data_IF_043889834197
#
_entry.id   IF_043889834197
#
_cell.length_a   1.000
_cell.length_b   1.000
_cell.length_c   1.000
_cell.angle_alpha   90.00
_cell.angle_beta   90.00
_cell.angle_gamma   90.00
#
_symmetry.space_group_name_H-M   'P 1'
#
loop_
_entity.id
_entity.type
_entity.pdbx_description
1 polymer ?
#
# COMPACT_ATOMS: atom_id res chain seq x y z
N UNK A 1 -28.18 18.06 -45.30
CA UNK A 1 -26.65 18.15 -45.01
C UNK A 1 -26.47 17.78 -43.03
N UNK A 2 -25.86 17.10 -43.04
CA UNK A 2 -25.25 16.33 -41.40
C UNK A 2 -23.90 16.01 -41.84
N UNK A 3 -23.19 16.90 -40.93
CA UNK A 3 -21.91 16.33 -41.41
C UNK A 3 -21.77 15.40 -40.28
N UNK A 4 -21.35 14.38 -40.72
CA UNK A 4 -20.81 13.58 -39.49
C UNK A 4 -19.08 13.94 -38.47
N UNK A 5 -19.53 13.99 -37.77
CA UNK A 5 -17.94 14.40 -37.09
C UNK A 5 -17.38 13.19 -36.66
N UNK A 6 -16.38 12.24 -37.63
CA UNK A 6 -15.32 11.34 -37.30
C UNK A 6 -14.66 11.56 -36.24
N UNK A 7 -14.42 10.87 -35.25
CA UNK A 7 -12.98 11.07 -34.31
C UNK A 7 -12.13 10.07 -34.87
N UNK A 8 -11.03 10.02 -34.13
CA UNK A 8 -9.88 9.28 -35.20
C UNK A 8 -9.79 7.46 -33.86
N UNK A 9 -9.95 7.08 -34.59
CA UNK A 9 -9.60 5.25 -34.24
C UNK A 9 -7.64 5.38 -33.32
N UNK A 10 -7.53 5.10 -32.16
CA UNK A 10 -6.10 5.11 -31.60
C UNK A 10 -5.77 3.49 -31.56
N UNK A 11 -4.84 3.13 -32.27
CA UNK A 11 -4.54 2.23 -32.20
C UNK A 11 -3.58 1.21 -31.36
N UNK A 12 -3.49 0.46 -30.62
CA UNK A 12 -3.25 0.00 -29.81
C UNK A 12 -2.57 -1.78 -30.06
N UNK A 13 -1.19 -1.42 -30.13
CA UNK A 13 -0.77 -3.08 -30.05
C UNK A 13 -0.70 -3.86 -29.72
N UNK A 14 -2.20 -4.48 -29.15
CA UNK A 14 -2.21 -6.14 -29.24
C UNK A 14 -3.52 -6.39 -29.01
N UNK A 15 -4.62 -7.33 -29.44
CA UNK A 15 -5.63 -7.68 -30.08
C UNK A 15 -6.87 -7.58 -28.88
N UNK A 16 -7.09 -6.24 -28.56
CA UNK A 16 -8.35 -6.17 -26.74
C UNK A 16 -9.02 -5.18 -27.49
N UNK A 17 -10.29 -5.84 -28.47
CA UNK A 17 -11.07 -4.92 -29.06
C UNK A 17 -12.22 -4.35 -27.90
N UNK A 18 -11.93 -3.31 -27.40
CA UNK A 18 -12.91 -2.44 -26.37
C UNK A 18 -13.87 -1.43 -27.28
N UNK A 19 -15.59 -2.03 -27.11
CA UNK A 19 -16.41 -0.98 -27.97
C UNK A 19 -17.16 -0.26 -26.62
N UNK A 20 -17.16 0.94 -26.74
CA UNK A 20 -17.79 1.73 -25.86
C UNK A 20 -19.31 2.11 -26.71
N UNK A 21 -20.14 1.83 -25.62
CA UNK A 21 -21.48 2.09 -26.17
C UNK A 21 -22.14 2.61 -24.89
N UNK A 22 -23.40 3.39 -25.51
CA UNK A 22 -23.84 3.58 -24.50
C UNK A 22 -25.37 3.14 -24.17
N UNK A 23 -25.96 2.93 -23.02
CA UNK A 23 -27.27 1.80 -23.09
C UNK A 23 -27.94 2.97 -21.59
N UNK A 24 -29.37 3.88 -22.28
CA UNK A 24 -29.56 4.50 -21.22
C UNK A 24 -29.43 5.71 -20.85
N UNK A 25 -28.42 6.46 -21.99
CA UNK A 25 -27.53 7.47 -21.31
C UNK A 25 -26.17 7.32 -20.52
N UNK A 26 -25.83 6.46 -20.21
CA UNK A 26 -24.81 5.74 -19.56
C UNK A 26 -23.40 5.04 -20.38
N UNK A 27 -22.37 5.40 -20.15
CA UNK A 27 -21.13 5.11 -21.07
C UNK A 27 -21.19 3.89 -20.24
N UNK A 28 -20.84 2.71 -21.21
CA UNK A 28 -20.78 1.36 -21.20
C UNK A 28 -19.46 0.99 -21.37
N UNK A 29 -18.14 0.50 -20.81
CA UNK A 29 -17.14 -0.04 -21.54
C UNK A 29 -17.32 -1.99 -21.70
N UNK A 30 -17.19 -2.61 -22.84
CA UNK A 30 -17.27 -3.48 -22.74
C UNK A 30 -16.13 -4.60 -23.33
N UNK A 31 -15.32 -5.42 -22.58
CA UNK A 31 -14.26 -5.84 -23.10
C UNK A 31 -14.47 -7.19 -23.94
N UNK A 32 -14.24 -7.62 -25.08
CA UNK A 32 -14.88 -8.65 -25.83
C UNK A 32 -13.50 -9.73 -25.76
N UNK A 33 -13.12 -10.49 -25.13
CA UNK A 33 -12.12 -11.63 -25.53
C UNK A 33 -12.10 -12.32 -26.43
N UNK A 34 -11.71 -12.63 -27.47
CA UNK A 34 -11.84 -13.91 -28.30
C UNK A 34 -11.49 -15.27 -27.67
N UNK A 35 -12.39 -16.08 -27.69
CA UNK A 35 -12.58 -16.98 -28.14
C UNK A 35 -11.42 -17.48 -29.20
N UNK A 36 -10.78 -18.98 -28.86
CA UNK A 36 -9.08 -20.10 -29.81
C UNK A 36 -10.30 -21.01 -29.54
N UNK A 37 -10.91 -21.01 -30.78
CA UNK A 37 -11.42 -22.18 -31.08
C UNK A 37 -10.79 -22.68 -32.32
N UNK A 38 -9.79 -23.89 -32.81
CA UNK A 38 -8.99 -24.42 -34.01
C UNK A 38 -7.90 -23.74 -34.80
N UNK A 39 -7.46 -22.54 -33.81
CA UNK A 39 -5.85 -22.35 -34.70
C UNK A 39 -6.12 -21.75 -35.77
N UNK A 40 -6.87 -20.79 -35.92
CA UNK A 40 -6.15 -19.47 -37.07
C UNK A 40 -6.88 -18.08 -36.79
N UNK A 41 -6.54 -17.09 -37.13
CA UNK A 41 -6.91 -16.08 -36.58
C UNK A 41 -7.86 -15.45 -37.82
N UNK A 42 -8.96 -14.98 -38.23
CA UNK A 42 -10.15 -14.23 -39.20
C UNK A 42 -10.35 -13.16 -38.69
N UNK A 43 -10.15 -12.28 -39.40
CA UNK A 43 -10.59 -11.09 -39.57
C UNK A 43 -12.11 -10.83 -39.94
N UNK A 44 -12.98 -10.07 -38.56
CA UNK A 44 -14.36 -9.80 -38.74
C UNK A 44 -15.14 -8.71 -39.02
N UNK A 45 -15.06 -8.20 -40.51
CA UNK A 45 -15.97 -7.57 -41.07
C UNK A 45 -17.19 -7.24 -40.62
N UNK A 46 -17.73 -6.80 -40.03
CA UNK A 46 -19.09 -6.55 -39.80
C UNK A 46 -19.89 -7.62 -38.91
N UNK A 47 -20.05 -7.15 -37.28
CA UNK A 47 -21.00 -8.34 -36.31
C UNK A 47 -22.73 -7.83 -36.40
N UNK A 48 -23.09 -8.78 -37.27
CA UNK A 48 -24.79 -9.14 -37.19
C UNK A 48 -24.76 -10.01 -35.83
N UNK A 49 -25.53 -9.28 -34.98
CA UNK A 49 -25.83 -10.25 -34.08
C UNK A 49 -26.89 -10.77 -33.89
N UNK A 50 -27.22 -12.10 -34.28
CA UNK A 50 -28.72 -13.00 -34.27
C UNK A 50 -28.14 -14.45 -33.45
N UNK A 51 -27.19 -14.56 -32.90
CA UNK A 51 -26.96 -16.11 -32.28
C UNK A 51 -26.97 -16.28 -30.81
N UNK A 52 -27.95 -15.44 -30.02
CA UNK A 52 -27.57 -15.86 -28.55
C UNK A 52 -29.06 -16.20 -28.36
N UNK A 53 -29.52 -16.73 -28.02
CA UNK A 53 -30.89 -17.22 -27.60
C UNK A 53 -30.49 -17.57 -25.87
N UNK A 54 -31.18 -16.63 -24.98
CA UNK A 54 -31.88 -16.90 -23.41
C UNK A 54 -30.68 -17.07 -22.30
N UNK A 55 -30.94 -15.95 -21.90
CA UNK A 55 -30.26 -16.07 -19.87
C UNK A 55 -31.62 -16.46 -19.05
N UNK A 56 -31.21 -17.47 -18.39
CA UNK A 56 -31.95 -18.42 -17.23
C UNK A 56 -31.91 -18.15 -16.30
N UNK A 57 -32.59 -18.00 -15.10
CA UNK A 57 -31.98 -17.74 -13.86
C UNK A 57 -32.95 -18.78 -12.82
N UNK A 58 -32.12 -19.76 -11.85
CA UNK A 58 -32.69 -20.47 -10.70
C UNK A 58 -32.82 -19.71 -9.99
N UNK A 59 -34.11 -19.49 -9.50
CA UNK A 59 -34.81 -18.89 -8.43
C UNK A 59 -35.48 -20.00 -7.28
N UNK A 60 -35.18 -21.34 -6.13
CA UNK A 60 -36.23 -21.74 -5.93
C UNK A 60 -36.00 -22.69 -6.43
N UNK A 61 -35.51 -23.50 -7.66
CA UNK A 61 -36.27 -24.66 -8.30
C UNK A 61 -37.10 -24.59 -9.55
N UNK A 62 -37.57 -23.63 -9.86
CA UNK A 62 -37.91 -23.57 -11.48
C UNK A 62 -37.66 -22.61 -12.24
N UNK A 63 -37.73 -22.78 -13.80
CA UNK A 63 -37.05 -21.50 -14.44
C UNK A 63 -38.31 -20.98 -15.18
N UNK A 64 -37.94 -19.36 -14.83
CA UNK A 64 -38.31 -18.34 -15.36
C UNK A 64 -37.46 -17.44 -16.29
N UNK A 65 -38.06 -16.86 -17.66
CA UNK A 65 -37.43 -15.60 -18.54
C UNK A 65 -37.26 -14.39 -17.43
N UNK A 66 -36.00 -13.80 -17.80
CA UNK A 66 -36.04 -12.47 -16.82
C UNK A 66 -35.83 -11.28 -17.91
N UNK A 67 -37.42 -10.34 -17.33
CA UNK A 67 -36.98 -9.24 -18.97
C UNK A 67 -36.34 -7.68 -18.05
N UNK A 68 -35.31 -7.61 -16.94
CA UNK A 68 -34.90 -6.52 -16.54
C UNK A 68 -34.02 -7.11 -15.26
N UNK A 69 -32.40 -6.67 -15.50
CA UNK A 69 -31.55 -7.11 -14.88
C UNK A 69 -31.15 -6.12 -13.73
N UNK A 70 -31.13 -6.08 -12.54
CA UNK A 70 -30.63 -5.36 -11.56
C UNK A 70 -30.06 -6.49 -10.51
N UNK A 71 -28.46 -5.80 -10.53
CA UNK A 71 -27.37 -6.61 -10.39
C UNK A 71 -26.88 -6.83 -8.92
N UNK A 72 -28.08 -7.29 -7.87
CA UNK A 72 -28.09 -7.44 -6.77
C UNK A 72 -28.80 -8.71 -6.01
N UNK A 73 -28.92 -9.49 -6.85
CA UNK A 73 -29.27 -11.15 -6.36
C UNK A 73 -28.82 -12.01 -7.50
N UNK A 74 -27.73 -12.30 -7.92
CA UNK A 74 -26.85 -13.38 -8.51
C UNK A 74 -25.69 -14.22 -7.63
N UNK A 75 -26.49 -15.54 -7.10
CA UNK A 75 -25.71 -16.56 -6.68
C UNK A 75 -25.66 -17.83 -7.02
N UNK A 76 -24.10 -17.92 -7.80
CA UNK A 76 -23.69 -18.95 -8.00
C UNK A 76 -23.61 -19.08 -9.74
N UNK A 77 -22.93 -18.93 -10.38
CA UNK A 77 -22.21 -19.30 -12.03
C UNK A 77 -22.03 -20.90 -12.25
N UNK A 78 -22.87 -21.65 -13.61
CA UNK A 78 -22.23 -22.31 -13.56
C UNK A 78 -22.23 -22.29 -15.40
N UNK A 79 -21.41 -23.34 -15.55
CA UNK A 79 -20.34 -23.38 -16.56
C UNK A 79 -21.03 -24.50 -17.14
N UNK A 80 -21.94 -24.85 -18.75
CA UNK A 80 -22.29 -25.70 -19.58
C UNK A 80 -21.02 -25.68 -20.39
N UNK A 81 -20.08 -26.84 -19.77
CA UNK A 81 -19.25 -27.64 -21.05
C UNK A 81 -20.06 -28.78 -21.47
N UNK A 82 -20.12 -29.04 -23.00
CA UNK A 82 -20.78 -30.74 -22.94
C UNK A 82 -21.73 -31.45 -22.59
N UNK A 83 -22.79 -30.24 -22.11
CA UNK A 83 -24.22 -31.02 -21.92
C UNK A 83 -23.87 -31.23 -20.07
N UNK A 84 -23.01 -31.50 -19.67
CA UNK A 84 -23.59 -31.46 -17.98
C UNK A 84 -23.13 -30.54 -16.99
N UNK A 85 -23.69 -30.62 -15.99
CA UNK A 85 -23.91 -29.34 -14.96
C UNK A 85 -22.70 -30.26 -13.47
N UNK A 86 -21.44 -29.22 -13.82
CA UNK A 86 -20.59 -29.76 -11.98
C UNK A 86 -20.58 -28.36 -11.49
N UNK A 87 -20.75 -28.58 -10.30
CA UNK A 87 -19.69 -27.36 -9.40
C UNK A 87 -19.05 -26.62 -9.28
N UNK A 88 -18.02 -25.52 -9.33
CA UNK A 88 -16.78 -25.10 -8.90
C UNK A 88 -16.47 -24.68 -7.87
N UNK A 89 -15.52 -25.53 -7.07
CA UNK A 89 -14.78 -25.22 -5.81
C UNK A 89 -13.70 -24.54 -6.07
N UNK A 90 -13.38 -23.38 -5.65
CA UNK A 90 -12.11 -22.73 -5.14
C UNK A 90 -10.64 -22.66 -6.05
N UNK A 91 -10.51 -21.90 -6.54
CA UNK A 91 -9.06 -21.83 -6.90
C UNK A 91 -7.64 -21.72 -6.32
N UNK A 92 -7.53 -23.04 -6.73
CA UNK A 92 -5.83 -23.38 -6.32
C UNK A 92 -4.87 -23.06 -7.23
N UNK A 93 -4.26 -21.92 -7.76
CA UNK A 93 -3.38 -21.47 -8.61
C UNK A 93 -2.46 -23.04 -8.29
N UNK A 94 -2.19 -24.02 -8.75
CA UNK A 94 -1.04 -24.83 -9.18
C UNK A 94 -0.15 -24.43 -10.73
N UNK A 95 0.55 -23.57 -10.40
CA UNK A 95 1.51 -23.91 -11.71
C UNK A 95 1.97 -25.24 -12.31
N UNK A 96 1.62 -25.76 -13.29
CA UNK A 96 2.11 -26.53 -13.98
C UNK A 96 3.16 -26.28 -15.08
N UNK A 97 4.00 -26.50 -15.00
CA UNK A 97 5.30 -27.02 -15.71
C UNK A 97 5.15 -27.28 -17.04
N UNK A 98 5.35 -27.01 -18.27
CA UNK A 98 4.79 -27.35 -20.06
C UNK A 98 6.32 -28.08 -20.20
N UNK A 99 6.32 -29.55 -19.96
CA UNK A 99 7.68 -29.90 -21.34
C UNK A 99 6.94 -31.25 -21.39
N UNK A 100 7.09 -31.14 -22.88
CA UNK A 100 7.04 -32.56 -23.79
C UNK A 100 5.37 -33.27 -24.08
N UNK A 101 5.57 -33.39 -25.50
CA UNK A 101 6.04 -34.15 -26.73
C UNK A 101 4.79 -34.09 -27.46
N UNK A 102 5.14 -34.08 -28.85
CA UNK A 102 5.74 -35.45 -29.50
C UNK A 102 6.17 -35.14 -31.25
N UNK A 103 7.48 -34.93 -31.72
CA UNK A 103 7.68 -34.92 -32.91
C UNK A 103 8.21 -36.63 -33.17
N UNK A 104 7.59 -37.48 -33.40
CA UNK A 104 8.18 -38.92 -33.43
C UNK A 104 9.37 -39.06 -34.22
N UNK A 105 10.22 -39.67 -34.28
CA UNK A 105 11.17 -40.32 -35.06
C UNK A 105 12.56 -40.84 -34.09
N UNK A 106 12.81 -42.34 -34.20
CA UNK A 106 13.57 -43.05 -33.96
C UNK A 106 14.38 -43.49 -32.79
N UNK A 107 14.08 -44.57 -31.93
CA UNK A 107 15.07 -45.58 -31.45
C UNK A 107 16.40 -44.89 -31.22
N UNK A 108 16.21 -45.04 -29.81
CA UNK A 108 17.79 -45.74 -29.26
C UNK A 108 17.89 -46.04 -27.81
N UNK A 109 18.19 -47.20 -27.49
CA UNK A 109 17.80 -48.11 -26.26
C UNK A 109 19.25 -47.21 -25.54
N UNK A 110 19.52 -46.60 -24.46
CA UNK A 110 20.45 -46.64 -23.33
C UNK A 110 20.22 -46.26 -22.15
N UNK A 111 20.52 -46.72 -21.03
CA UNK A 111 21.16 -46.05 -19.69
C UNK A 111 19.91 -46.04 -18.82
N UNK A 112 19.35 -46.76 -17.43
CA UNK A 112 19.12 -46.52 -16.84
C UNK A 112 20.43 -46.30 -15.60
N UNK A 113 20.54 -44.99 -15.49
CA UNK A 113 21.48 -44.61 -14.11
C UNK A 113 21.13 -43.32 -13.31
N UNK A 114 19.97 -43.53 -12.11
CA UNK A 114 20.57 -42.61 -10.82
C UNK A 114 19.80 -41.15 -11.58
N UNK A 115 19.01 -41.01 -11.29
CA UNK A 115 18.65 -39.31 -10.54
C UNK A 115 18.18 -39.60 -9.18
N UNK A 116 18.43 -39.68 -7.84
CA UNK A 116 18.20 -39.53 -6.77
C UNK A 116 17.83 -38.21 -6.62
N UNK A 117 16.65 -37.15 -7.20
CA UNK A 117 16.35 -35.95 -6.59
C UNK A 117 16.25 -35.84 -5.31
N UNK A 118 16.83 -35.60 -4.54
CA UNK A 118 16.60 -34.71 -3.43
C UNK A 118 15.08 -33.57 -3.36
N UNK A 119 14.32 -34.61 -2.40
CA UNK A 119 12.93 -33.60 -2.53
C UNK A 119 13.80 -33.01 -1.07
N UNK A 120 14.30 -31.59 -1.36
CA UNK A 120 14.48 -30.52 -0.19
C UNK A 120 12.32 -29.86 0.11
N UNK A 121 12.41 -30.62 0.85
CA UNK A 121 11.01 -29.94 1.52
C UNK A 121 11.39 -28.69 2.39
N UNK A 122 11.29 -27.74 1.45
CA UNK A 122 10.92 -26.04 1.55
C UNK A 122 10.12 -26.30 3.07
N UNK A 123 10.90 -26.19 4.08
CA UNK A 123 10.14 -25.62 5.43
C UNK A 123 9.61 -24.24 5.60
N UNK A 124 8.46 -23.94 4.63
CA UNK A 124 7.92 -23.05 5.28
C UNK A 124 8.14 -22.13 6.89
N UNK A 125 9.39 -21.70 6.29
CA UNK A 125 10.09 -21.05 7.54
C UNK A 125 8.81 -19.71 8.43
N UNK A 126 8.07 -20.28 8.78
CA UNK A 126 7.34 -19.00 9.51
C UNK A 126 7.89 -18.24 10.24
N UNK A 127 7.80 -16.73 9.86
CA UNK A 127 8.51 -15.65 9.77
C UNK A 127 8.12 -15.75 11.56
N UNK A 128 9.61 -16.00 12.22
CA UNK A 128 9.61 -15.66 13.73
C UNK A 128 9.01 -14.27 14.02
N UNK A 129 8.22 -14.76 15.57
CA UNK A 129 7.37 -13.45 15.80
C UNK A 129 8.26 -12.43 16.67
N UNK A 130 8.17 -11.36 16.39
CA UNK A 130 8.98 -10.10 16.26
C UNK A 130 8.44 -9.93 18.12
N UNK A 131 9.56 -10.41 18.81
CA UNK A 131 9.76 -10.19 20.32
C UNK A 131 9.58 -8.79 21.11
N UNK A 132 9.15 -8.92 21.73
CA UNK A 132 9.01 -7.64 22.32
C UNK A 132 9.94 -7.43 23.66
N UNK A 133 10.92 -6.78 23.78
CA UNK A 133 11.78 -7.18 24.92
C UNK A 133 11.48 -5.98 26.36
N UNK A 134 11.54 -6.37 27.33
CA UNK A 134 11.09 -5.85 28.34
C UNK A 134 12.38 -5.23 28.99
N UNK A 135 12.56 -3.92 29.11
CA UNK A 135 13.58 -3.27 29.86
C UNK A 135 13.64 -2.63 30.85
N UNK A 136 14.23 -2.35 32.11
CA UNK A 136 14.48 -2.40 33.17
C UNK A 136 14.90 -0.11 33.15
N UNK A 137 14.02 0.67 33.47
CA UNK A 137 13.98 2.16 33.31
C UNK A 137 13.15 2.72 32.01
N UNK A 138 13.90 3.62 31.56
CA UNK A 138 12.97 4.46 30.74
C UNK A 138 13.49 3.56 29.40
N UNK A 139 12.55 3.81 28.50
CA UNK A 139 12.48 3.37 26.55
C UNK A 139 13.23 4.20 26.56
N UNK A 140 14.50 3.91 24.99
CA UNK A 140 15.33 5.07 24.54
C UNK A 140 14.51 5.61 23.58
N UNK A 141 14.51 6.92 23.60
CA UNK A 141 14.02 8.20 22.47
C UNK A 141 14.77 8.15 21.31
N UNK A 142 16.43 7.47 21.24
CA UNK A 142 17.29 7.64 19.90
C UNK A 142 17.06 6.32 19.51
N UNK A 143 16.83 6.56 17.73
CA UNK A 143 17.22 5.86 17.39
C UNK A 143 18.48 4.65 17.21
N UNK A 144 19.61 5.22 17.68
CA UNK A 144 20.82 4.58 17.49
C UNK A 144 21.62 4.14 19.63
N UNK A 145 20.46 4.33 20.34
CA UNK A 145 20.98 4.19 21.29
C UNK A 145 21.00 2.39 22.32
N UNK A 146 22.06 2.03 22.96
CA UNK A 146 22.51 1.22 23.45
C UNK A 146 21.40 -0.13 23.62
N UNK A 147 20.67 0.48 24.37
CA UNK A 147 19.28 -0.55 24.68
C UNK A 147 18.63 -1.45 23.40
N UNK A 148 18.62 -0.53 22.12
CA UNK A 148 18.03 -1.77 21.44
C UNK A 148 18.87 -2.98 20.94
N UNK A 149 20.47 -3.09 21.21
CA UNK A 149 21.00 -4.12 21.60
C UNK A 149 20.41 -5.57 22.73
N UNK A 150 19.55 -5.40 23.36
CA UNK A 150 19.00 -6.20 23.39
C UNK A 150 17.76 -7.11 23.18
N UNK A 151 17.10 -6.15 22.12
CA UNK A 151 16.41 -6.98 21.04
C UNK A 151 16.49 -7.70 20.55
N UNK A 152 16.05 -8.65 19.77
CA UNK A 152 16.46 -9.55 18.02
C UNK A 152 16.11 -8.79 17.14
N UNK A 153 16.60 -8.59 15.94
CA UNK A 153 16.46 -8.23 14.89
C UNK A 153 16.15 -8.66 13.85
N UNK A 154 14.10 -8.81 13.89
CA UNK A 154 13.73 -9.73 13.01
C UNK A 154 13.39 -8.93 11.40
N UNK A 155 13.86 -9.31 10.61
CA UNK A 155 13.90 -9.24 9.21
C UNK A 155 12.31 -9.38 8.72
N UNK A 156 11.73 -8.40 8.48
CA UNK A 156 10.56 -8.36 7.77
C UNK A 156 9.95 -8.40 6.20
N UNK A 157 9.84 -9.24 5.87
CA UNK A 157 9.85 -8.96 3.97
C UNK A 157 8.59 -7.80 3.68
N UNK A 158 9.31 -6.93 3.09
CA UNK A 158 7.94 -6.29 2.27
C UNK A 158 7.97 -6.23 0.77
N UNK A 159 6.73 -6.03 0.37
CA UNK A 159 6.44 -6.23 -1.49
C UNK A 159 5.57 -5.21 -1.43
N UNK A 160 6.27 -4.55 -3.08
CA UNK A 160 6.04 -3.11 -3.69
C UNK A 160 3.88 -3.48 -3.56
N UNK A 161 3.44 -2.72 -3.77
CA UNK A 161 1.70 -2.18 -3.88
C UNK A 161 1.75 -2.59 -5.31
N UNK A 162 0.84 -3.57 -5.66
CA UNK A 162 -0.05 -4.01 -7.17
C UNK A 162 -1.26 -4.37 -6.98
N UNK A 163 -2.09 -4.18 -6.36
CA UNK A 163 -3.32 -3.96 -5.76
C UNK A 163 -4.07 -3.13 -6.40
N UNK A 164 -3.72 -1.61 -6.29
CA UNK A 164 -4.62 -0.98 -6.75
C UNK A 164 -3.75 0.15 -7.17
N UNK A 165 -4.58 0.87 -8.42
CA UNK A 165 -3.42 2.38 -8.86
C UNK A 165 -3.66 3.28 -7.78
N UNK A 166 -2.58 3.74 -7.81
CA UNK A 166 -1.18 4.06 -8.45
C UNK A 166 -0.53 2.83 -8.06
N UNK A 167 0.04 1.76 -8.86
CA UNK A 167 0.94 0.38 -8.36
C UNK A 167 2.44 1.23 -8.43
N UNK A 168 3.10 0.51 -7.61
CA UNK A 168 4.99 0.28 -7.64
C UNK A 168 5.29 -0.33 -8.62
N UNK A 169 5.80 0.10 -9.56
CA UNK A 169 5.93 -0.96 -10.87
C UNK A 169 7.36 -1.60 -10.63
N UNK A 170 8.14 -1.13 -9.58
CA UNK A 170 9.89 -1.38 -9.81
C UNK A 170 9.53 -0.87 -8.08
N UNK A 171 9.94 -2.65 -7.40
CA UNK A 171 10.07 -2.67 -5.99
C UNK A 171 11.82 -2.10 -5.72
N UNK A 172 12.41 -0.93 -4.78
CA UNK A 172 13.19 -0.95 -4.53
C UNK A 172 13.79 -0.92 -3.21
N UNK A 173 12.73 -1.42 -1.94
CA UNK A 173 13.58 -2.19 -0.65
C UNK A 173 12.54 -3.45 -0.87
N UNK A 174 13.75 -4.61 -0.21
CA UNK A 174 12.74 -6.09 0.34
C UNK A 174 12.56 -6.23 0.89
N UNK A 175 13.20 -6.01 2.40
CA UNK A 175 13.42 -5.99 3.69
C UNK A 175 13.12 -4.59 4.37
N UNK A 176 12.76 -4.93 5.50
CA UNK A 176 13.06 -4.00 6.87
C UNK A 176 12.97 -4.85 8.23
N UNK A 177 13.90 -3.93 8.86
CA UNK A 177 15.03 -4.33 10.03
C UNK A 177 13.47 -3.94 11.28
N UNK A 178 12.67 -4.64 12.17
CA UNK A 178 12.27 -4.27 12.81
C UNK A 178 12.79 -4.95 14.54
N UNK A 179 12.82 -3.88 15.72
CA UNK A 179 13.02 -4.31 16.96
C UNK A 179 11.74 -3.57 17.72
N UNK A 180 11.74 -4.02 19.28
CA UNK A 180 10.41 -3.76 19.94
C UNK A 180 10.98 -3.86 21.03
N UNK A 181 10.55 -2.86 22.48
CA UNK A 181 11.05 -2.69 23.49
C UNK A 181 9.84 -1.76 24.47
N UNK A 182 9.78 -2.60 25.60
CA UNK A 182 8.54 -2.01 26.40
C UNK A 182 9.38 -1.79 28.13
N UNK A 183 8.93 -0.78 28.60
CA UNK A 183 9.16 -0.34 29.90
C UNK A 183 7.86 -1.26 31.02
N UNK A 184 6.92 -1.51 30.71
CA UNK A 184 5.62 -1.70 31.32
C UNK A 184 4.41 -0.97 31.32
N UNK A 185 4.97 0.35 30.85
CA UNK A 185 4.21 1.25 30.41
C UNK A 185 4.23 1.72 29.63
N UNK A 186 5.08 1.67 28.37
CA UNK A 186 4.83 1.95 27.06
C UNK A 186 5.82 1.38 26.15
N UNK A 187 5.37 1.24 25.12
CA UNK A 187 5.98 0.23 24.11
C UNK A 187 6.85 1.12 23.13
N UNK A 188 7.86 1.17 22.63
CA UNK A 188 8.89 1.62 21.17
C UNK A 188 9.15 0.21 20.40
N UNK A 189 9.00 0.94 19.21
CA UNK A 189 9.19 0.08 17.54
C UNK A 189 10.60 0.71 17.33
N UNK A 190 11.28 0.02 16.85
CA UNK A 190 12.34 0.48 16.00
C UNK A 190 12.32 -0.05 14.76
N UNK A 191 12.56 0.60 13.82
CA UNK A 191 12.48 -0.01 12.84
C UNK A 191 13.84 0.73 11.66
N UNK A 192 14.34 0.12 10.51
CA UNK A 192 15.31 0.38 9.94
C UNK A 192 15.01 -0.33 8.38
N UNK A 193 15.32 0.63 7.59
CA UNK A 193 15.75 -0.31 6.20
C UNK A 193 17.31 0.78 5.30
N UNK A 194 17.28 0.08 4.13
CA UNK A 194 18.52 0.34 3.45
C UNK A 194 17.62 1.78 2.21
N UNK A 195 19.11 2.83 2.64
CA UNK A 195 18.20 4.15 1.68
C UNK A 195 19.31 4.65 1.40
N UNK A 196 19.53 4.85 -0.31
CA UNK A 196 20.89 5.60 -0.95
C UNK A 196 20.76 6.96 0.09
N UNK A 197 19.62 7.53 0.31
CA UNK A 197 19.60 8.77 0.17
C UNK A 197 19.05 9.14 1.36
N UNK A 198 19.05 10.36 2.10
CA UNK A 198 18.12 10.81 2.92
C UNK A 198 17.10 11.69 2.55
N UNK A 199 16.34 11.38 1.86
CA UNK A 199 15.57 12.09 1.09
C UNK A 199 13.93 12.60 2.20
N UNK A 200 14.75 14.09 2.43
CA UNK A 200 13.70 14.74 3.70
C UNK A 200 12.99 16.14 2.77
N UNK A 201 13.44 16.59 1.64
CA UNK A 201 12.75 17.63 0.86
C UNK A 201 11.87 16.72 0.25
N UNK A 202 10.73 18.37 0.38
CA UNK A 202 9.63 18.08 -0.78
C UNK A 202 9.66 19.30 -1.96
N UNK A 203 9.66 18.46 -3.69
CA UNK A 203 9.31 19.19 -4.48
C UNK A 203 8.37 18.50 -5.56
N UNK A 204 8.44 19.18 -6.60
CA UNK A 204 7.39 18.55 -7.66
C UNK A 204 7.65 17.27 -8.01
N UNK A 205 9.07 16.94 -8.33
CA UNK A 205 9.46 15.91 -8.17
C UNK A 205 10.10 14.86 -7.50
N UNK A 206 10.39 16.11 -5.97
CA UNK A 206 10.99 14.95 -4.71
C UNK A 206 9.84 14.68 -3.75
N UNK A 207 10.12 13.29 -3.11
CA UNK A 207 9.48 13.10 -2.29
C UNK A 207 10.17 12.88 -1.08
N UNK A 208 9.44 12.80 0.21
CA UNK A 208 9.82 12.56 1.59
C UNK A 208 10.04 10.63 1.73
N UNK A 209 11.26 10.60 2.13
CA UNK A 209 11.30 8.84 2.58
C UNK A 209 9.83 8.75 4.02
N UNK A 210 9.26 7.89 3.76
CA UNK A 210 8.88 7.76 4.99
C UNK A 210 8.16 6.12 5.74
N UNK A 211 7.94 6.05 6.69
CA UNK A 211 7.96 4.64 7.14
C UNK A 211 6.26 4.69 8.31
N UNK A 212 5.77 3.43 8.14
CA UNK A 212 4.67 3.69 8.82
C UNK A 212 4.78 2.32 9.45
N UNK A 213 3.51 2.35 10.36
CA UNK A 213 3.00 0.89 10.92
C UNK A 213 1.70 0.70 11.11
N UNK A 214 1.38 -0.18 11.01
CA UNK A 214 -0.13 -0.70 11.18
C UNK A 214 -0.62 -1.88 12.11
N UNK A 215 -1.70 -1.47 12.80
CA UNK A 215 -1.98 -2.68 14.16
C UNK A 215 -3.82 -2.62 13.53
N UNK A 216 -4.12 -3.84 13.81
CA UNK A 216 -5.79 -4.10 13.53
C UNK A 216 -6.31 -3.81 14.97
N UNK A 217 -6.97 -2.89 14.50
CA UNK A 217 -8.33 -2.51 15.63
C UNK A 217 -9.39 -3.88 16.04
N UNK A 218 -9.20 -4.30 15.04
CA UNK A 218 -10.20 -5.51 15.01
C UNK A 218 -9.14 -7.20 14.16
N UNK A 219 -9.73 -8.44 14.57
CA UNK A 219 -9.16 -9.21 14.54
C UNK A 219 -8.87 -9.75 13.26
N UNK A 220 -10.04 -9.30 12.16
CA UNK A 220 -10.33 -9.52 10.69
C UNK A 220 -10.02 -8.56 10.19
N UNK A 221 -9.16 -7.37 10.58
CA UNK A 221 -8.57 -6.33 9.57
C UNK A 221 -7.33 -6.85 8.43
N UNK A 222 -8.02 -6.36 7.10
CA UNK A 222 -6.89 -6.71 6.68
C UNK A 222 -5.46 -5.48 6.65
N UNK A 223 -4.78 -6.26 6.23
CA UNK A 223 -3.24 -5.44 6.52
C UNK A 223 -3.23 -4.46 5.27
N UNK A 224 -4.11 -4.39 4.12
CA UNK A 224 -4.30 -3.69 3.29
C UNK A 224 -5.28 -2.22 3.79
N UNK A 225 -4.93 -2.08 4.91
CA UNK A 225 -5.37 -0.73 5.50
C UNK A 225 -6.70 -1.00 5.90
N UNK A 226 -6.97 -2.15 6.27
CA UNK A 226 -8.81 -2.54 6.73
C UNK A 226 -9.52 -3.14 5.43
N UNK A 227 -10.56 -3.14 6.35
CA UNK A 227 -11.53 -2.70 5.04
C UNK A 227 -12.87 -2.25 5.66
N UNK A 228 -14.25 -1.86 4.69
CA UNK A 228 -15.11 -1.55 4.63
C UNK A 228 -16.43 -2.69 5.37
N UNK A 229 -17.02 -1.79 6.80
CA UNK A 229 -17.84 -2.92 7.61
C UNK A 229 -17.62 -3.06 8.64
N UNK A 230 -16.52 -2.12 9.35
CA UNK A 230 -15.79 -2.29 10.31
C UNK A 230 -14.31 -2.93 10.99
N UNK A 231 -13.68 -3.10 9.81
CA UNK A 231 -12.48 -4.08 9.58
C UNK A 231 -11.32 -2.51 9.90
N UNK A 232 -11.05 -2.04 10.66
CA UNK A 232 -10.72 -0.64 11.05
C UNK A 232 -8.99 -1.53 11.36
N UNK A 233 -8.18 -0.25 11.17
CA UNK A 233 -6.53 -0.52 11.51
C UNK A 233 -6.46 1.11 12.13
N UNK A 234 -5.34 1.40 13.08
CA UNK A 234 -4.55 2.42 13.60
C UNK A 234 -3.44 2.11 12.89
N UNK A 235 -2.99 3.44 12.40
CA UNK A 235 -1.78 3.28 11.32
C UNK A 235 -0.82 4.72 12.20
N UNK A 236 0.26 4.30 12.80
CA UNK A 236 1.39 5.23 12.79
C UNK A 236 2.25 5.30 11.79
N UNK A 237 2.32 7.31 11.57
CA UNK A 237 2.90 6.87 10.24
C UNK A 237 4.35 8.60 10.42
N UNK A 238 5.45 8.15 10.31
CA UNK A 238 6.17 9.21 10.23
C UNK A 238 7.40 9.47 9.10
N UNK A 239 7.34 10.51 8.42
CA UNK A 239 7.83 11.42 7.24
C UNK A 239 9.26 11.79 7.43
N UNK A 240 10.46 12.42 6.92
CA UNK A 240 11.52 12.55 6.38
C UNK A 240 11.72 14.22 6.78
N UNK A 241 10.48 14.47 6.28
CA UNK A 241 10.14 15.67 6.20
C UNK A 241 9.53 16.37 7.53
N UNK A 242 8.72 15.60 8.34
CA UNK A 242 8.73 16.23 9.85
C UNK A 242 9.94 16.04 10.42
N UNK A 243 10.74 15.22 10.35
CA UNK A 243 11.94 15.02 10.94
C UNK A 243 12.64 16.52 10.87
N UNK A 244 13.12 16.56 9.66
CA UNK A 244 14.07 17.99 8.85
C UNK A 244 12.98 18.74 9.73
N UNK A 245 11.76 19.08 9.43
CA UNK A 245 10.91 20.08 10.12
C UNK A 245 11.38 20.45 11.88
N UNK A 246 11.35 19.48 12.17
CA UNK A 246 11.69 19.53 14.15
C UNK A 246 13.33 19.56 14.29
N UNK A 247 14.27 19.26 13.28
CA UNK A 247 15.48 19.14 13.35
C UNK A 247 16.12 20.66 13.09
N UNK A 248 15.77 21.32 12.20
CA UNK A 248 16.14 22.25 11.21
C UNK A 248 15.07 23.66 11.37
N UNK A 249 14.04 23.46 11.62
CA UNK A 249 12.82 24.01 11.99
C UNK A 249 12.00 23.78 9.75
N UNK A 250 11.07 24.67 9.72
CA UNK A 250 10.16 24.56 8.90
C UNK A 250 10.72 25.33 7.79
N UNK A 251 10.62 23.82 6.31
CA UNK A 251 11.19 23.81 4.72
C UNK A 251 10.27 24.35 4.31
N UNK A 252 11.25 25.96 3.69
CA UNK A 252 10.57 26.68 2.66
C UNK A 252 11.02 26.40 1.62
N UNK A 253 10.79 26.78 0.33
CA UNK A 253 10.46 27.15 -0.85
C UNK A 253 12.33 27.13 -1.67
N UNK A 254 12.89 28.12 -0.60
CA UNK A 254 14.28 28.66 -0.77
C UNK A 254 15.26 27.52 -0.30
N UNK A 255 15.07 26.47 0.68
CA UNK A 255 15.87 25.31 0.75
C UNK A 255 16.29 24.29 0.08
N UNK A 256 15.69 24.52 -0.63
CA UNK A 256 15.45 23.67 -2.20
C UNK A 256 16.22 24.35 -3.11
N UNK A 257 15.43 26.13 -3.61
CA UNK A 257 15.61 26.45 -4.39
C UNK A 257 16.66 27.84 -3.92
N UNK A 258 17.46 27.80 -3.73
CA UNK A 258 18.92 28.63 -3.18
C UNK A 258 18.52 30.30 -4.00
N UNK A 259 18.24 30.49 -5.43
CA UNK A 259 18.16 31.02 -6.18
C UNK A 259 16.55 31.87 -6.56
N UNK A 260 15.55 31.19 -5.32
CA UNK A 260 14.29 31.44 -5.87
C UNK A 260 14.03 33.18 -5.40
N UNK A 261 13.37 33.73 -5.99
CA UNK A 261 13.22 35.31 -5.90
C UNK A 261 11.07 35.31 -5.69
N UNK A 262 11.17 36.07 -4.47
CA UNK A 262 10.02 36.51 -4.29
C UNK A 262 10.00 37.82 -4.16
N UNK A 263 9.18 38.21 -5.15
CA UNK A 263 9.25 39.47 -5.24
C UNK A 263 8.36 40.29 -4.43
N UNK A 264 6.82 40.56 -4.53
CA UNK A 264 5.95 41.63 -3.01
C UNK A 264 5.17 40.69 -2.80
N UNK A 265 5.28 40.53 -1.11
CA UNK A 265 4.02 40.18 -0.98
C UNK A 265 3.70 40.83 0.68
N UNK A 266 2.43 41.51 -0.07
CA UNK A 266 1.71 42.49 0.78
C UNK A 266 2.02 42.97 2.22
N UNK A 267 2.25 41.18 3.13
CA UNK A 267 2.03 40.94 3.86
C UNK A 267 2.98 40.47 4.55
N UNK A 268 4.34 40.60 3.59
CA UNK A 268 5.26 40.29 4.62
C UNK A 268 6.02 41.10 4.81
N UNK A 269 6.32 40.73 6.06
CA UNK A 269 7.75 41.45 6.49
C UNK A 269 9.05 41.31 5.76
N UNK A 270 10.01 42.48 6.40
CA UNK A 270 11.53 42.45 5.89
C UNK A 270 11.44 42.66 4.35
N UNK A 271 12.92 42.08 3.85
CA UNK A 271 12.82 42.46 2.60
C UNK A 271 12.96 41.21 1.76
N UNK A 272 12.78 41.40 0.45
CA UNK A 272 12.89 40.15 -0.61
C UNK A 272 14.54 39.36 -0.41
N UNK A 273 14.34 37.92 -0.70
CA UNK A 273 12.92 37.23 -0.80
C UNK A 273 12.22 36.80 0.12
N UNK A 274 11.18 37.22 0.57
CA UNK A 274 10.53 36.76 1.65
C UNK A 274 10.31 35.08 2.25
N UNK A 275 10.82 34.80 3.64
CA UNK A 275 10.68 33.66 3.99
C UNK A 275 9.40 33.14 4.88
N UNK A 276 9.01 31.96 4.93
CA UNK A 276 7.63 31.31 5.43
C UNK A 276 8.38 30.60 6.66
N UNK A 277 7.86 30.49 7.75
CA UNK A 277 6.97 31.61 8.36
C UNK A 277 7.45 33.12 8.61
N UNK A 278 9.00 32.88 8.61
CA UNK A 278 9.88 34.03 9.50
C UNK A 278 9.36 35.39 9.14
N UNK A 279 9.05 35.41 7.70
CA UNK A 279 8.22 36.99 7.39
C UNK A 279 6.97 36.87 7.80
N UNK A 280 6.07 36.15 7.94
CA UNK A 280 4.99 36.22 8.32
C UNK A 280 4.16 36.54 9.73
N UNK A 281 5.10 37.18 10.64
CA UNK A 281 4.89 37.43 11.75
C UNK A 281 3.10 37.88 12.19
N UNK A 282 2.62 38.88 11.05
CA UNK A 282 1.10 39.31 11.48
C UNK A 282 0.47 37.67 10.80
N UNK A 283 -0.73 37.49 12.29
CA UNK A 283 -1.59 36.21 12.17
C UNK A 283 -2.70 36.38 10.67
N UNK A 284 -2.94 37.67 10.80
CA UNK A 284 -3.88 38.21 9.71
C UNK A 284 -3.81 37.79 8.14
N UNK A 285 -1.63 37.57 8.00
CA UNK A 285 -1.40 37.74 6.71
C UNK A 285 -1.25 35.51 6.62
N UNK A 286 -1.69 34.81 7.51
CA UNK A 286 -1.88 33.89 7.68
C UNK A 286 -3.11 33.18 7.04
N UNK A 287 -4.11 34.28 6.86
CA UNK A 287 -5.78 33.75 6.29
C UNK A 287 -4.72 32.95 4.87
N UNK A 288 -3.99 34.33 4.11
CA UNK A 288 -3.46 33.73 2.62
C UNK A 288 -2.77 31.95 2.54
N UNK A 289 -2.59 31.52 3.54
CA UNK A 289 -1.92 30.14 3.58
C UNK A 289 -2.75 29.07 3.33
N UNK A 290 -3.52 28.95 2.35
CA UNK A 290 -4.74 28.01 1.56
C UNK A 290 -4.39 26.57 2.74
N UNK A 291 -3.45 26.24 2.39
CA UNK A 291 -2.82 24.62 3.66
C UNK A 291 -3.12 25.13 4.67
N UNK A 292 -2.33 25.96 5.07
CA UNK A 292 -2.51 26.06 6.70
C UNK A 292 -3.96 25.94 7.38
N UNK A 293 -4.54 27.27 7.15
CA UNK A 293 -6.02 26.76 6.96
C UNK A 293 -7.04 26.26 6.41
N UNK A 294 -6.66 25.35 6.02
CA UNK A 294 -6.91 23.67 5.56
C UNK A 294 -6.87 23.23 6.49
N UNK A 295 -6.23 23.04 7.38
CA UNK A 295 -5.67 22.17 8.56
C UNK A 295 -4.60 21.00 7.68
N UNK A 296 -3.66 21.68 6.30
CA UNK A 296 -3.00 20.68 6.05
C UNK A 296 -1.67 20.06 6.93
N UNK A 297 -1.11 18.90 7.53
CA UNK A 297 -0.46 18.53 8.45
C UNK A 297 0.82 18.61 8.18
N UNK A 298 1.25 19.17 6.51
CA UNK A 298 2.55 19.46 6.15
C UNK A 298 2.58 21.03 6.22
N UNK A 299 1.63 21.68 6.07
CA UNK A 299 1.53 23.57 6.28
C UNK A 299 1.47 23.76 7.53
N UNK A 300 1.87 23.17 8.87
CA UNK A 300 1.96 23.47 10.21
C UNK A 300 3.29 23.82 10.48
N UNK A 301 3.83 25.18 10.46
CA UNK A 301 4.90 25.92 11.19
C UNK A 301 5.46 26.05 12.05
N UNK A 302 4.35 25.12 13.11
CA UNK A 302 4.96 24.82 14.39
C UNK A 302 4.95 23.17 14.74
N UNK A 303 5.02 22.26 13.33
CA UNK A 303 5.31 21.16 13.93
C UNK A 303 6.47 20.61 14.29
N UNK A 304 6.34 20.12 15.89
CA UNK A 304 7.38 19.53 16.73
C UNK A 304 7.11 18.22 16.58
N UNK A 305 6.09 17.32 16.38
CA UNK A 305 6.11 16.14 16.41
C UNK A 305 6.50 15.19 15.12
N UNK A 306 6.91 14.54 14.80
CA UNK A 306 6.97 13.93 13.88
C UNK A 306 6.17 12.56 13.58
N UNK A 307 5.41 12.43 14.32
CA UNK A 307 4.85 11.29 14.02
C UNK A 307 3.42 11.74 13.71
N UNK A 308 2.55 10.70 12.83
CA UNK A 308 1.23 11.09 13.00
C UNK A 308 0.89 10.16 12.84
N UNK A 309 -0.56 9.91 13.80
CA UNK A 309 -1.60 8.90 13.86
C UNK A 309 -2.99 9.06 13.00
N UNK A 310 -2.86 7.46 12.58
CA UNK A 310 -3.82 7.59 11.43
C UNK A 310 -4.77 6.57 11.79
N UNK A 311 -6.13 6.93 11.23
CA UNK A 311 -7.02 5.52 11.21
C UNK A 311 -7.67 5.15 9.91
N UNK A 312 -8.16 3.85 9.49
CA UNK A 312 -8.27 3.87 8.02
C UNK A 312 -9.31 2.52 8.58
N UNK A 313 -10.54 2.45 7.46
CA UNK A 313 -11.65 1.12 7.45
C UNK A 313 -11.52 1.01 5.70
N UNK A 314 -10.17 0.16 5.10
CA UNK A 314 -9.96 0.26 3.80
C UNK A 314 -9.08 1.10 3.05
N UNK A 315 -8.85 0.87 2.26
CA UNK A 315 -7.81 2.02 1.42
C UNK A 315 -8.92 3.15 0.87
N UNK A 316 -8.39 4.36 0.93
CA UNK A 316 -8.91 5.22 0.69
C UNK A 316 -10.01 5.90 2.13
N UNK A 317 -9.95 5.57 2.97
CA UNK A 317 -10.79 6.15 4.29
C UNK A 317 -9.66 6.49 5.20
N UNK A 318 -8.35 6.74 4.93
CA UNK A 318 -7.30 7.12 5.60
C UNK A 318 -7.80 8.64 6.40
N UNK A 319 -7.42 8.83 7.50
CA UNK A 319 -7.92 9.73 7.91
C UNK A 319 -7.10 9.85 9.22
N UNK A 320 -6.39 11.17 9.53
CA UNK A 320 -5.25 11.77 10.66
C UNK A 320 -6.49 11.59 11.99
N UNK A 321 -5.84 11.45 13.04
CA UNK A 321 -6.32 11.99 14.34
C UNK A 321 -6.32 13.08 14.83
N UNK A 322 -7.28 13.15 15.77
CA UNK A 322 -6.53 14.80 16.24
C UNK A 322 -6.16 14.70 17.70
N UNK A 323 -5.97 13.97 18.03
CA UNK A 323 -4.78 13.60 19.20
C UNK A 323 -3.67 12.72 19.01
N UNK A 324 -2.75 12.91 19.48
CA UNK A 324 -0.99 11.69 18.92
C UNK A 324 -0.53 11.99 20.27
N UNK A 325 -0.69 10.62 21.01
CA UNK A 325 0.18 10.39 21.85
C UNK A 325 1.66 9.55 21.91
N UNK A 326 1.41 9.12 20.10
CA UNK A 326 2.69 8.51 19.78
C UNK A 326 4.06 9.73 19.43
N UNK A 327 5.36 9.86 19.62
CA UNK A 327 6.39 10.01 18.94
C UNK A 327 7.09 9.29 18.50
N UNK A 328 7.98 9.97 17.24
CA UNK A 328 9.28 9.42 16.86
C UNK A 328 10.29 10.38 16.42
N UNK A 329 11.20 9.37 16.56
CA UNK A 329 12.39 9.79 15.86
C UNK A 329 13.42 8.92 14.83
N UNK A 330 13.25 10.21 14.01
CA UNK A 330 13.99 9.20 12.55
C UNK A 330 15.77 10.00 12.38
N UNK A 331 16.67 9.05 12.21
CA UNK A 331 18.08 9.46 11.70
C UNK A 331 18.50 8.62 10.85
N UNK A 332 19.06 8.91 9.65
CA UNK A 332 19.81 8.83 8.79
C UNK A 332 20.97 8.72 8.96
N UNK A 333 22.23 7.28 9.10
CA UNK A 333 23.12 7.06 8.86
C UNK A 333 24.18 5.92 8.27
N UNK A 334 24.88 6.12 7.27
CA UNK A 334 25.22 5.46 6.52
C UNK A 334 24.50 4.14 5.94
N UNK A 335 23.59 5.17 4.80
CA UNK A 335 22.92 4.35 3.85
C UNK A 335 21.88 3.66 4.56
N UNK A 336 20.93 4.40 5.73
CA UNK A 336 20.50 3.56 6.55
C UNK A 336 19.43 4.25 7.26
N UNK A 337 18.19 4.30 7.08
CA UNK A 337 16.98 4.97 7.87
C UNK A 337 17.20 4.03 9.06
N UNK A 338 16.86 4.56 10.30
CA UNK A 338 16.56 3.95 11.31
C UNK A 338 15.61 4.91 12.22
N UNK A 339 14.20 4.50 12.07
CA UNK A 339 13.08 4.96 13.09
C UNK A 339 12.27 4.67 14.37
N UNK A 340 12.69 4.99 15.40
CA UNK A 340 11.60 4.85 16.72
C UNK A 340 10.18 5.07 16.88
N UNK A 341 9.26 4.63 16.59
CA UNK A 341 8.06 5.54 17.14
C UNK A 341 7.61 4.84 18.86
N UNK A 342 7.97 5.67 19.50
CA UNK A 342 7.48 4.89 21.02
C UNK A 342 5.80 6.01 22.08
N UNK A 343 5.19 5.34 22.26
CA UNK A 343 3.57 5.26 22.53
C UNK A 343 3.39 5.02 24.12
N UNK A 344 2.48 5.17 24.76
CA UNK A 344 1.94 4.13 26.49
C UNK A 344 1.31 3.16 25.26
N UNK A 345 1.27 1.92 26.55
CA UNK A 345 0.58 0.79 26.25
C UNK A 345 -0.69 1.06 25.71
N UNK A 346 -1.41 2.16 26.41
CA UNK A 346 -3.07 2.21 26.03
C UNK A 346 -3.13 3.39 26.03
N UNK A 347 -4.02 4.13 25.72
CA UNK A 347 -4.90 5.50 25.61
C UNK A 347 -6.37 5.30 25.86
N UNK A 348 -6.79 6.77 25.92
CA UNK A 348 -8.53 6.53 26.14
C UNK A 348 -9.06 6.97 24.84
N UNK A 349 -8.16 7.20 23.63
CA UNK A 349 -8.75 7.27 21.93
C UNK A 349 -9.34 5.81 21.81
N UNK A 350 -11.04 5.46 21.41
CA UNK A 350 -11.15 4.32 20.93
C UNK A 350 -10.57 3.89 19.61
N UNK A 351 -9.76 4.65 18.79
CA UNK A 351 -9.31 4.48 17.56
C UNK A 351 -7.36 3.66 17.43
N UNK A 352 -7.22 3.82 19.09
CA UNK A 352 -6.13 3.40 19.25
C UNK A 352 -5.67 1.96 19.52
N UNK A 353 -4.72 1.32 19.04
CA UNK A 353 -4.79 0.37 19.37
C UNK A 353 -4.15 -0.09 20.54
N UNK A 354 -4.60 -0.89 21.63
CA UNK A 354 -4.49 -1.03 23.17
C UNK A 354 -3.28 -2.82 23.16
N UNK A 355 -1.98 -2.45 23.34
CA UNK A 355 -1.06 -3.16 23.37
C UNK A 355 -0.84 -4.15 24.89
N UNK A 356 -1.41 -5.45 25.01
CA UNK A 356 -1.96 -5.94 26.21
C UNK A 356 -0.79 -7.12 26.09
N UNK A 357 -0.05 -7.68 27.18
CA UNK A 357 0.84 -9.11 27.25
C UNK A 357 0.04 -9.86 26.10
N UNK A 358 1.70 -11.03 25.80
CA UNK A 358 0.57 -12.09 24.53
C UNK A 358 0.62 -11.73 23.44
N UNK A 359 0.33 -12.08 22.22
CA UNK A 359 0.60 -12.07 21.09
C UNK A 359 -0.27 -10.80 20.39
N UNK A 360 0.47 -10.08 19.27
CA UNK A 360 -0.64 -9.21 18.69
C UNK A 360 -0.15 -9.30 16.83
N UNK A 361 -0.37 -8.79 16.39
CA UNK A 361 -0.04 -8.19 14.89
C UNK A 361 0.38 -6.66 14.58
N UNK A 362 1.45 -6.96 13.69
CA UNK A 362 1.61 -5.22 13.18
C UNK A 362 2.25 -5.86 11.65
N UNK A 363 1.74 -4.89 11.05
CA UNK A 363 1.68 -4.78 9.54
C UNK A 363 3.05 -3.31 9.22
N UNK A 364 3.89 -3.34 7.91
CA UNK A 364 4.81 -2.46 8.00
C UNK A 364 4.57 -1.85 6.66
N UNK A 365 4.49 -0.30 6.41
CA UNK A 365 4.82 0.41 5.14
C UNK A 365 6.12 1.07 5.12
N UNK A 366 6.70 1.30 3.84
CA UNK A 366 8.02 2.03 4.02
C UNK A 366 7.72 3.13 2.41
N UNK A 367 8.38 3.78 1.97
CA UNK A 367 8.33 4.82 1.23
C UNK A 367 10.04 5.62 1.01
N UNK A 368 10.82 5.15 -0.24
CA UNK A 368 11.34 5.67 -0.43
C UNK A 368 11.67 6.80 -1.68
N UNK A 369 11.48 7.82 -1.13
CA UNK A 369 11.47 9.78 -1.70
C UNK A 369 12.30 9.53 -3.00
N UNK A 370 13.52 9.02 -3.15
CA UNK A 370 13.91 9.10 -4.05
C UNK A 370 14.27 8.04 -5.39
N UNK A 371 12.96 6.91 -5.38
CA UNK A 371 12.41 5.94 -5.92
C UNK A 371 11.08 6.47 -6.17
N UNK A 372 10.58 7.77 -6.06
CA UNK A 372 9.47 8.69 -6.63
C UNK A 372 7.98 7.77 -5.67
N UNK A 373 8.56 7.21 -4.14
CA UNK A 373 7.25 6.37 -3.58
C UNK A 373 6.41 7.57 -2.91
N UNK A 374 5.04 7.42 -3.25
CA UNK A 374 4.32 8.33 -2.34
C UNK A 374 3.15 7.47 -2.64
N UNK A 375 2.27 8.08 -1.18
CA UNK A 375 0.51 7.59 -1.22
C UNK A 375 0.62 6.31 -1.19
N UNK A 376 -0.31 5.72 -1.99
CA UNK A 376 -0.70 4.15 -3.04
C UNK A 376 0.72 3.18 -3.35
N UNK A 377 1.61 3.98 -3.89
CA UNK A 377 3.20 3.97 -4.07
C UNK A 377 4.45 3.63 -2.97
N UNK A 378 3.81 2.21 -2.83
CA UNK A 378 4.67 1.88 -1.45
C UNK A 378 5.39 0.37 -1.73
N UNK A 379 6.44 0.09 -0.48
CA UNK A 379 6.35 -1.65 -0.04
C UNK A 379 5.75 -1.38 0.99
N UNK A 380 4.66 -2.68 1.02
CA UNK A 380 3.81 -3.21 2.89
C UNK A 380 4.45 -4.56 2.92
N UNK A 381 4.52 -5.24 4.27
CA UNK A 381 4.25 -5.93 4.66
C UNK A 381 2.75 -6.99 4.78
N UNK A 382 2.78 -8.14 5.04
CA UNK A 382 1.35 -8.93 5.30
C UNK A 382 1.75 -8.71 6.80
N UNK A 383 0.50 -9.14 7.87
CA UNK A 383 0.69 -9.45 9.08
C UNK A 383 1.61 -10.20 9.53
N UNK A 384 2.60 -9.70 10.22
CA UNK A 384 3.97 -9.86 11.10
C UNK A 384 3.22 -10.20 12.42
N UNK A 385 3.45 -11.44 13.31
CA UNK A 385 3.24 -11.72 14.71
C UNK A 385 4.19 -10.47 15.82
N UNK A 386 4.09 -10.36 16.34
CA UNK A 386 4.43 -10.00 18.01
C UNK A 386 4.15 -10.50 18.75
N UNK A 387 5.29 -10.70 19.95
CA UNK A 387 4.38 -11.24 21.30
C UNK A 387 5.87 -10.19 22.17
N UNK A 388 4.45 -9.57 23.31
CA UNK A 388 5.17 -8.76 24.41
C UNK A 388 5.39 -10.01 25.24
N UNK A 389 6.79 -9.91 26.22
CA UNK A 389 6.81 -10.90 27.03
C UNK A 389 6.81 -10.10 28.30
N UNK A 390 6.17 -10.74 28.63
CA UNK A 390 6.08 -10.48 30.59
C UNK A 390 7.35 -10.80 31.03
N UNK A 391 8.30 -10.84 31.32
CA UNK A 391 9.16 -11.31 32.67
C UNK A 391 8.50 -11.77 33.62
N UNK A 392 8.42 -13.48 33.97
CA UNK A 392 8.29 -13.54 35.25
C UNK A 392 8.77 -12.79 36.39
#
# INVERSE_FOLDING_TARGET
MGREKKWPVCLLPNPIMCVITTINGMMCIVTILPSLDGGQQKTVTHPTFNHLKKFLSLDGGQQKPVTHPTFSHLKKFLSLDGGQQKPVTHPTFSMEKKVMMINSGKMCQASLASLFVLATSGAVVEAADISVVQVKGHLPSEPLAPEWQQAPVQEVAVMPQQVTPPQLAQASIDKISAQALTDGQSISWRVSWQDAASDANVDVSRFPDAVALEFPLVSDASPLMGHRGGGKVQILYWKGLWQKDKDEGFQDVQDVHPNVWSDLYWFAEGKAPHRVPEDFNNPVSHQWFIAKQAGNPTADFNKIQTAQELVAEGWGTLTPQQDSVTTATGVWKEGRWTVVFSRPLTSDDPNDYQFKPGKGKIAFAVWQGGAGNRGGRKHWSFWTNYAINTQQ
#
